data_IF_500068004598
#
_entry.id   IF_500068004598
#
_cell.length_a   1.000
_cell.length_b   1.000
_cell.length_c   1.000
_cell.angle_alpha   90.00
_cell.angle_beta   90.00
_cell.angle_gamma   90.00
#
_symmetry.space_group_name_H-M   'P 1'
#
loop_
_entity.id
_entity.type
_entity.pdbx_description
1 polymer ?
#
# COMPACT_ATOMS: atom_id res chain seq x y z
N UNK A 1 -16.25 -22.48 -20.26
CA UNK A 1 -16.33 -21.00 -19.47
C UNK A 1 -14.77 -21.53 -19.51
N UNK A 2 -13.71 -21.11 -20.03
CA UNK A 2 -11.93 -21.49 -19.40
C UNK A 2 -11.85 -20.38 -18.61
N UNK A 3 -11.87 -20.67 -17.07
CA UNK A 3 -11.26 -19.94 -15.95
C UNK A 3 -10.29 -18.77 -16.22
N UNK A 4 -10.86 -17.65 -16.04
CA UNK A 4 -10.05 -16.07 -16.37
C UNK A 4 -8.54 -16.74 -15.64
N UNK A 5 -7.37 -16.75 -16.32
CA UNK A 5 -5.68 -17.00 -15.39
C UNK A 5 -5.50 -15.52 -15.34
N UNK A 6 -5.73 -16.01 -14.29
CA UNK A 6 -5.55 -14.41 -13.31
C UNK A 6 -3.74 -14.47 -13.17
N UNK A 7 -3.37 -13.04 -13.98
CA UNK A 7 -2.11 -13.26 -14.56
C UNK A 7 -1.77 -12.93 -12.86
N UNK A 8 -0.37 -13.65 -12.70
CA UNK A 8 0.21 -13.49 -11.25
C UNK A 8 1.28 -12.01 -11.52
N UNK A 9 1.02 -11.21 -10.20
CA UNK A 9 1.84 -10.58 -10.97
C UNK A 9 3.38 -10.84 -10.26
N UNK A 10 4.06 -10.17 -11.46
CA UNK A 10 5.62 -10.47 -11.39
C UNK A 10 6.10 -9.50 -9.95
N UNK A 11 6.44 -10.30 -9.04
CA UNK A 11 7.25 -9.92 -7.95
C UNK A 11 8.35 -8.79 -7.83
N UNK A 12 7.95 -7.14 -7.44
CA UNK A 12 8.67 -6.33 -7.20
C UNK A 12 8.93 -6.02 -5.72
N UNK A 13 9.59 -5.23 -5.47
CA UNK A 13 10.35 -4.15 -4.29
C UNK A 13 10.09 -3.58 -4.91
N UNK A 14 9.55 -2.20 -4.19
CA UNK A 14 9.93 -0.61 -4.84
C UNK A 14 10.16 0.07 -3.46
N UNK A 15 11.32 0.98 -3.88
CA UNK A 15 11.11 2.08 -2.67
C UNK A 15 11.19 3.11 -3.34
N UNK A 16 9.65 4.08 -2.38
CA UNK A 16 9.42 5.29 -3.17
C UNK A 16 9.83 6.73 -2.59
N UNK A 17 10.03 7.90 -2.77
CA UNK A 17 10.32 8.87 -2.16
C UNK A 17 8.77 9.30 -2.29
N UNK A 18 7.98 9.28 -1.04
CA UNK A 18 6.74 10.00 -0.98
C UNK A 18 6.67 11.19 -0.08
N UNK A 19 6.70 12.34 -0.43
CA UNK A 19 6.20 13.56 -0.07
C UNK A 19 4.60 14.11 -0.23
N UNK A 20 4.17 14.28 0.82
CA UNK A 20 3.12 15.35 0.95
C UNK A 20 3.24 16.50 2.02
N UNK A 21 2.79 17.41 1.15
CA UNK A 21 2.65 18.70 1.70
C UNK A 21 4.24 19.04 1.41
N UNK A 22 4.87 19.70 2.53
CA UNK A 22 6.39 19.88 3.22
C UNK A 22 6.60 18.87 3.68
N UNK A 23 5.70 17.58 4.01
CA UNK A 23 6.96 16.35 4.93
C UNK A 23 7.15 15.42 3.70
N UNK A 24 8.11 14.82 4.12
CA UNK A 24 8.87 13.63 2.87
C UNK A 24 9.48 12.69 3.84
N UNK A 25 9.29 11.48 3.38
CA UNK A 25 9.56 9.94 4.38
C UNK A 25 9.78 8.76 2.77
N UNK A 26 10.45 8.50 2.81
CA UNK A 26 10.75 6.71 2.17
C UNK A 26 9.21 5.98 2.27
N UNK A 27 8.65 5.35 1.45
CA UNK A 27 8.05 4.74 1.34
C UNK A 27 7.51 3.28 1.28
N UNK A 28 7.78 2.22 1.17
CA UNK A 28 8.02 0.98 0.43
C UNK A 28 7.20 0.01 -0.45
N UNK A 29 6.85 -0.92 -0.76
CA UNK A 29 6.20 -1.79 -1.50
C UNK A 29 6.90 -3.19 -1.47
N UNK A 30 6.46 -3.93 -1.35
CA UNK A 30 6.25 -5.44 -1.53
C UNK A 30 5.29 -5.81 -2.40
N UNK A 31 5.39 -6.84 -3.68
CA UNK A 31 4.34 -7.42 -4.01
C UNK A 31 4.65 -8.55 -4.49
N UNK A 32 3.76 -9.99 -3.83
CA UNK A 32 4.49 -11.40 -4.34
C UNK A 32 3.11 -11.67 -4.93
N UNK A 33 2.49 -12.73 -5.04
CA UNK A 33 1.14 -13.43 -5.88
C UNK A 33 0.39 -13.09 -5.28
N UNK A 34 0.40 -13.36 -3.55
CA UNK A 34 -0.81 -13.41 -2.82
C UNK A 34 -0.45 -12.48 -1.56
N UNK A 35 0.35 -11.69 -1.17
CA UNK A 35 0.80 -10.87 -0.53
C UNK A 35 1.39 -9.61 -0.90
N UNK A 36 1.28 -8.62 -0.56
CA UNK A 36 1.18 -6.93 -0.69
C UNK A 36 1.46 -6.59 1.00
N UNK A 37 2.99 -6.02 0.81
CA UNK A 37 3.44 -5.60 2.27
C UNK A 37 4.01 -4.08 1.64
N UNK A 38 2.74 -3.16 2.49
CA UNK A 38 4.11 -1.58 2.58
C UNK A 38 4.35 -1.11 3.67
N UNK A 39 5.30 -0.17 3.70
CA UNK A 39 6.13 0.41 4.96
C UNK A 39 5.94 2.12 4.86
N UNK A 40 5.36 2.35 6.03
CA UNK A 40 5.84 3.92 5.81
C UNK A 40 7.56 4.39 6.66
N UNK A 41 8.07 4.70 6.68
CA UNK A 41 9.22 5.40 7.57
C UNK A 41 8.86 6.11 7.96
N UNK A 42 8.04 7.16 8.44
CA UNK A 42 7.57 8.64 8.77
C UNK A 42 7.23 7.58 9.87
N UNK A 43 6.25 6.70 10.33
CA UNK A 43 5.97 6.27 11.40
C UNK A 43 6.05 5.41 11.80
N UNK A 44 7.17 3.80 11.31
CA UNK A 44 7.52 2.91 11.77
C UNK A 44 6.68 1.79 11.67
N UNK A 45 5.56 1.53 10.37
CA UNK A 45 4.52 1.06 10.29
C UNK A 45 4.85 0.22 9.28
N UNK A 46 4.01 -1.14 9.43
CA UNK A 46 3.81 -1.95 7.46
C UNK A 46 2.36 -2.67 7.97
N UNK A 47 2.01 -2.55 6.74
CA UNK A 47 0.74 -2.66 6.42
C UNK A 47 0.76 -4.20 5.44
N UNK A 48 0.29 -5.63 5.93
CA UNK A 48 0.40 -6.53 5.31
C UNK A 48 -0.18 -7.15 5.06
N UNK A 49 -1.30 -7.29 3.41
CA UNK A 49 -2.33 -7.76 3.08
C UNK A 49 -2.14 -9.31 2.48
N UNK A 50 -2.75 -9.93 2.64
CA UNK A 50 -2.66 -11.71 2.46
C UNK A 50 -3.91 -11.90 1.49
N UNK A 51 -4.23 -12.91 0.78
CA UNK A 51 -5.17 -13.22 -0.06
C UNK A 51 -5.04 -14.33 0.35
N UNK A 52 -5.81 -15.11 1.10
CA UNK A 52 -6.06 -16.33 1.57
C UNK A 52 -6.65 -17.24 0.38
N UNK A 53 -7.99 -16.88 -0.52
CA UNK A 53 -9.12 -17.56 -0.97
C UNK A 53 -9.70 -16.95 -2.01
N UNK A 54 -9.34 -16.76 -2.97
CA UNK A 54 -10.62 -16.00 -3.90
C UNK A 54 -10.38 -14.45 -3.48
N UNK A 55 -11.16 -13.72 -2.92
CA UNK A 55 -11.43 -12.87 -2.37
C UNK A 55 -11.31 -12.54 -0.79
N UNK A 56 -10.94 -13.16 0.00
CA UNK A 56 -10.83 -13.82 1.66
C UNK A 56 -8.98 -13.27 1.63
N UNK A 57 -8.93 -12.31 2.44
CA UNK A 57 -8.14 -11.58 2.93
C UNK A 57 -7.54 -11.49 4.01
N UNK A 58 -6.11 -11.78 4.67
CA UNK A 58 -5.82 -11.06 6.36
C UNK A 58 -5.58 -10.29 6.12
N UNK A 59 -5.10 -9.16 6.99
CA UNK A 59 -4.08 -8.19 7.22
C UNK A 59 -3.88 -7.95 8.63
N UNK A 60 -2.70 -7.92 7.91
CA UNK A 60 -1.83 -7.26 9.61
C UNK A 60 -1.48 -5.64 9.89
N UNK A 61 -1.37 -5.26 10.85
CA UNK A 61 -0.36 -3.95 11.24
C UNK A 61 0.62 -4.46 11.65
N UNK A 62 1.83 -4.04 11.60
CA UNK A 62 3.12 -4.13 12.50
C UNK A 62 3.17 -3.12 12.57
N UNK A 63 3.56 -2.34 14.07
CA UNK A 63 3.95 -1.04 14.72
C UNK A 63 5.33 -1.09 15.35
N UNK A 64 6.19 -1.09 14.58
CA UNK A 64 7.82 -0.75 14.95
C UNK A 64 7.96 -0.49 16.23
N UNK A 65 7.57 0.83 16.22
CA UNK A 65 7.59 2.21 17.81
C UNK A 65 7.10 1.52 18.72
N UNK A 66 5.99 0.60 18.86
CA UNK A 66 5.40 -0.13 19.82
C UNK A 66 5.83 -1.51 19.92
N UNK A 67 6.54 -2.42 19.14
CA UNK A 67 6.48 -4.19 19.20
C UNK A 67 5.71 -4.76 19.42
N UNK A 68 4.45 -4.02 18.43
CA UNK A 68 3.10 -4.56 18.48
C UNK A 68 2.72 -4.89 16.64
N UNK A 69 2.01 -6.10 17.15
CA UNK A 69 1.41 -6.61 15.93
C UNK A 69 -0.13 -6.69 16.25
N UNK A 70 -1.12 -6.65 15.38
CA UNK A 70 -2.41 -6.23 15.06
C UNK A 70 -2.63 -6.96 14.08
N UNK A 71 -3.76 -8.51 14.00
CA UNK A 71 -3.88 -9.27 13.06
C UNK A 71 -5.54 -9.22 13.10
N UNK A 72 -5.93 -9.04 11.87
CA UNK A 72 -7.02 -9.05 11.15
C UNK A 72 -7.86 -10.16 10.28
N UNK A 73 -8.09 -11.18 10.89
CA UNK A 73 -9.24 -12.02 9.87
C UNK A 73 -9.46 -11.98 9.14
N UNK A 74 -10.10 -12.65 7.87
CA UNK A 74 -11.35 -12.21 7.36
C UNK A 74 -12.45 -11.79 7.54
N UNK A 75 -12.79 -12.66 8.55
CA UNK A 75 -14.83 -12.62 9.17
C UNK A 75 -14.48 -10.96 9.53
N UNK A 76 -13.32 -10.33 10.23
CA UNK A 76 -13.19 -9.42 10.64
C UNK A 76 -13.83 -8.43 9.48
N UNK A 77 -12.39 -7.97 8.20
CA UNK A 77 -12.64 -7.32 7.70
C UNK A 77 -13.50 -7.13 6.53
N UNK A 78 -14.30 -8.38 6.52
CA UNK A 78 -15.73 -8.30 5.87
C UNK A 78 -16.59 -7.65 7.13
N UNK A 79 -16.96 -7.62 8.00
CA UNK A 79 -17.88 -7.41 8.65
C UNK A 79 -17.77 -5.75 9.20
N UNK A 80 -16.48 -5.45 8.71
CA UNK A 80 -15.83 -3.78 9.06
C UNK A 80 -15.89 -3.29 7.73
N UNK A 81 -16.65 -3.95 6.31
CA UNK A 81 -16.74 -3.50 4.92
C UNK A 81 -15.13 -2.84 4.71
N UNK A 82 -14.05 -3.51 4.86
CA UNK A 82 -12.87 -2.84 4.79
C UNK A 82 -12.14 -3.56 3.79
N UNK A 83 -12.79 -4.65 2.98
CA UNK A 83 -12.23 -5.00 2.13
C UNK A 83 -11.32 -4.34 0.74
N UNK A 84 -9.89 -5.16 0.91
CA UNK A 84 -9.27 -3.84 0.39
C UNK A 84 -9.09 -4.03 -1.48
N UNK A 85 -9.37 -2.97 -2.11
CA UNK A 85 -9.28 -3.22 -3.75
C UNK A 85 -7.57 -3.61 -3.71
N UNK A 86 -8.15 -4.98 -4.09
CA UNK A 86 -6.44 -5.42 -4.69
C UNK A 86 -5.63 -5.06 -5.33
N UNK A 87 -6.24 -4.88 -6.87
CA UNK A 87 -5.60 -4.06 -7.40
C UNK A 87 -5.08 -2.64 -7.55
N UNK A 88 -6.00 -2.03 -6.58
CA UNK A 88 -4.98 -0.65 -5.99
C UNK A 88 -3.95 -0.88 -4.97
N UNK A 89 -3.86 -1.55 -4.58
CA UNK A 89 -3.03 -1.98 -3.29
C UNK A 89 -1.29 -2.86 -4.17
N UNK A 90 -1.57 -3.92 -4.98
CA UNK A 90 -0.56 -4.16 -5.80
C UNK A 90 -0.10 -2.92 -6.56
N UNK A 91 -0.69 -2.03 -7.47
CA UNK A 91 -0.02 -1.33 -8.29
C UNK A 91 -0.04 0.31 -7.66
N UNK A 92 -0.35 0.19 -6.34
CA UNK A 92 -0.54 1.78 -5.99
C UNK A 92 -1.90 2.78 -6.61
N UNK A 93 -1.85 2.24 -7.65
CA UNK A 93 -2.79 3.48 -9.20
C UNK A 93 -4.18 2.67 -9.18
N UNK A 94 -5.37 2.21 -9.15
CA UNK A 94 -6.22 1.34 -9.45
C UNK A 94 -6.54 1.87 -10.97
N UNK A 95 -6.90 0.65 -11.59
CA UNK A 95 -7.01 0.19 -13.07
C UNK A 95 -8.12 1.25 -13.41
N UNK A 96 -8.69 1.37 -13.16
CA UNK A 96 -9.90 2.36 -13.23
C UNK A 96 -9.42 3.96 -13.07
N UNK A 97 -8.75 4.49 -11.96
CA UNK A 97 -7.80 5.74 -12.45
C UNK A 97 -6.98 6.08 -14.00
N UNK A 98 -6.50 4.62 -14.08
CA UNK A 98 -5.46 4.87 -15.19
C UNK A 98 -6.58 4.48 -16.62
N UNK A 99 -7.68 4.23 -16.66
CA UNK A 99 -8.34 4.51 -17.86
C UNK A 99 -8.83 5.65 -17.88
N UNK A 100 -9.03 6.59 -17.07
CA UNK A 100 -9.75 7.85 -17.17
C UNK A 100 -9.16 8.90 -17.49
N UNK A 101 -7.68 8.82 -17.28
CA UNK A 101 -6.53 9.62 -17.50
C UNK A 101 -5.89 9.25 -19.10
N UNK A 102 -5.94 10.74 -19.81
CA UNK A 102 -5.28 10.59 -20.76
C UNK A 102 -3.95 10.17 -21.14
N UNK A 103 -3.65 9.43 -22.11
CA UNK A 103 -2.53 8.84 -22.30
C UNK A 103 -1.66 9.32 -23.31
N UNK A 104 -0.39 9.33 -22.89
CA UNK A 104 0.34 10.52 -23.30
C UNK A 104 1.79 9.90 -24.13
N UNK A 105 2.99 10.81 -24.14
CA UNK A 105 4.35 10.24 -24.47
C UNK A 105 4.50 9.03 -23.69
N UNK A 106 5.26 8.37 -24.49
CA UNK A 106 6.40 7.16 -23.74
C UNK A 106 7.70 7.56 -23.91
N UNK A 107 8.24 6.70 -22.35
CA UNK A 107 10.13 6.71 -22.77
C UNK A 107 10.66 5.59 -22.03
N UNK A 108 11.71 5.40 -21.38
CA UNK A 108 12.49 4.50 -20.94
C UNK A 108 12.79 5.12 -19.42
N UNK A 109 12.06 4.21 -18.60
CA UNK A 109 12.82 4.35 -16.90
C UNK A 109 13.06 3.24 -16.67
N UNK A 110 13.57 3.15 -15.00
CA UNK A 110 14.33 1.73 -14.73
C UNK A 110 14.17 0.88 -15.68
N UNK A 111 14.43 0.69 -16.62
CA UNK A 111 14.73 0.03 -17.71
C UNK A 111 13.30 -0.86 -18.35
N UNK A 112 12.41 -0.12 -17.75
CA UNK A 112 11.30 -0.55 -18.87
C UNK A 112 10.56 0.72 -19.41
N UNK A 113 9.37 0.42 -20.21
CA UNK A 113 8.80 1.44 -21.35
C UNK A 113 7.90 1.76 -20.39
N UNK A 114 7.72 3.24 -19.80
CA UNK A 114 7.06 4.08 -19.14
C UNK A 114 6.47 5.00 -19.93
N UNK A 115 5.01 5.38 -19.86
CA UNK A 115 3.71 5.78 -20.05
C UNK A 115 3.43 7.19 -19.33
N UNK A 116 3.19 8.25 -19.52
CA UNK A 116 2.33 9.38 -19.30
C UNK A 116 0.92 9.52 -19.31
N UNK A 117 0.30 9.44 -18.17
CA UNK A 117 -0.78 9.82 -18.27
C UNK A 117 -0.91 11.15 -17.46
N UNK A 118 -2.52 11.79 -17.80
CA UNK A 118 -2.40 13.15 -17.13
C UNK A 118 -3.48 13.26 -16.86
N UNK A 119 -4.33 13.87 -16.32
CA UNK A 119 -5.85 14.15 -16.34
C UNK A 119 -6.51 15.48 -15.55
N UNK A 120 -7.41 15.69 -14.82
CA UNK A 120 -8.17 15.50 -13.70
C UNK A 120 -9.32 14.99 -13.29
N UNK A 121 -9.03 14.48 -12.01
CA UNK A 121 -10.21 13.52 -11.10
C UNK A 121 -10.62 14.24 -9.73
N UNK A 122 -12.40 14.73 -10.07
CA UNK A 122 -12.73 15.38 -8.57
C UNK A 122 -11.81 16.43 -7.93
N UNK A 123 -11.70 17.38 -8.97
CA UNK A 123 -10.89 18.60 -8.83
C UNK A 123 -9.49 18.42 -8.90
N UNK A 124 -8.90 17.28 -8.33
CA UNK A 124 -7.52 16.68 -8.17
C UNK A 124 -6.89 16.99 -9.93
N UNK A 125 -5.78 17.48 -10.23
CA UNK A 125 -4.78 16.80 -11.10
C UNK A 125 -3.67 16.05 -11.08
N UNK A 126 -3.91 15.41 -11.95
CA UNK A 126 -2.82 14.02 -11.78
C UNK A 126 -2.21 13.92 -13.32
N UNK A 127 -0.46 13.56 -12.60
CA UNK A 127 0.45 13.65 -13.47
C UNK A 127 1.07 12.29 -13.40
N UNK A 128 1.39 11.29 -13.80
CA UNK A 128 1.50 10.16 -13.81
C UNK A 128 2.55 9.71 -14.78
N UNK A 129 3.54 8.97 -14.57
CA UNK A 129 4.90 8.02 -15.37
C UNK A 129 4.48 6.54 -14.92
N UNK A 130 4.05 5.85 -15.70
CA UNK A 130 3.10 4.33 -15.36
C UNK A 130 4.77 3.29 -16.13
N UNK A 131 5.00 2.56 -15.34
CA UNK A 131 5.98 1.66 -15.79
C UNK A 131 4.84 0.37 -16.02
N UNK A 132 5.09 -0.08 -17.45
CA UNK A 132 4.35 -0.93 -17.84
C UNK A 132 4.18 -2.52 -17.52
N UNK A 133 5.23 -2.74 -17.09
CA UNK A 133 5.93 -4.04 -17.10
C UNK A 133 4.94 -4.22 -15.61
N UNK A 134 6.18 -3.35 -14.87
CA UNK A 134 5.81 -3.31 -13.50
C UNK A 134 4.46 -3.08 -12.48
N UNK A 135 3.98 -2.30 -13.77
CA UNK A 135 2.39 -2.06 -13.23
C UNK A 135 2.89 -0.91 -11.77
N UNK A 136 3.82 -0.48 -12.03
CA UNK A 136 4.08 0.27 -10.62
C UNK A 136 4.28 2.20 -11.40
N UNK A 137 3.77 3.52 -10.60
CA UNK A 137 4.04 4.47 -10.87
C UNK A 137 5.57 5.06 -10.86
N UNK A 138 6.50 5.10 -11.82
CA UNK A 138 7.87 5.71 -11.88
C UNK A 138 7.69 6.86 -11.24
N UNK A 139 6.62 7.84 -11.27
CA UNK A 139 6.33 9.14 -10.88
C UNK A 139 4.93 9.45 -10.51
N UNK A 140 4.33 9.59 -9.60
CA UNK A 140 2.45 10.03 -9.50
C UNK A 140 2.57 11.26 -8.72
N UNK A 141 2.31 12.74 -9.40
CA UNK A 141 1.96 13.64 -9.10
C UNK A 141 0.63 14.16 -8.65
N UNK A 142 -0.21 14.40 -7.78
CA UNK A 142 -1.31 14.71 -7.73
C UNK A 142 -1.82 15.63 -6.69
N UNK A 143 -2.50 16.90 -7.22
CA UNK A 143 -2.41 18.22 -6.70
C UNK A 143 -3.92 18.63 -6.62
N UNK A 144 -4.50 18.97 -5.43
CA UNK A 144 -5.43 20.48 -4.99
C UNK A 144 -4.95 20.95 -4.39
N UNK A 145 -6.49 21.85 -4.68
CA UNK A 145 -6.01 23.67 -3.46
C UNK A 145 -5.56 23.20 -2.03
N UNK A 146 -4.35 23.73 -1.63
CA UNK A 146 -3.72 23.59 -0.68
C UNK A 146 -3.10 22.24 0.08
N UNK A 147 -3.03 21.63 -1.14
CA UNK A 147 -2.60 20.02 -1.28
C UNK A 147 -1.72 19.18 -2.15
N UNK A 148 -0.80 18.94 -2.15
CA UNK A 148 0.53 18.15 -3.15
C UNK A 148 0.79 16.76 -2.69
N UNK A 149 0.59 15.86 -3.11
CA UNK A 149 1.09 14.06 -3.44
C UNK A 149 2.19 14.17 -4.59
N UNK A 150 3.15 13.74 -4.01
CA UNK A 150 4.55 13.29 -4.77
C UNK A 150 4.79 12.03 -4.23
N UNK A 151 4.98 11.05 -4.88
CA UNK A 151 5.36 9.80 -5.28
C UNK A 151 6.30 9.55 -6.47
N UNK A 152 7.86 9.35 -6.19
CA UNK A 152 8.64 9.10 -7.06
C UNK A 152 9.74 7.57 -6.54
N UNK A 153 9.52 6.60 -7.69
CA UNK A 153 9.87 5.53 -7.18
C UNK A 153 11.69 6.20 -7.45
N UNK A 154 12.67 5.59 -6.34
CA UNK A 154 13.71 5.53 -5.91
C UNK A 154 14.35 4.33 -6.44
N UNK A 155 13.60 2.86 -6.49
CA UNK A 155 14.73 1.73 -6.49
C UNK A 155 13.36 0.66 -6.46
N UNK A 156 14.05 -0.18 -7.97
CA UNK A 156 12.74 -0.89 -8.38
C UNK A 156 13.84 -2.57 -8.36
N UNK A 157 13.12 -3.08 -7.35
CA UNK A 157 14.18 -5.13 -7.61
C UNK A 157 12.64 -6.07 -7.53
N UNK A 158 13.47 -6.87 -8.23
CA UNK A 158 12.44 -8.52 -8.13
C UNK A 158 12.63 -8.91 -6.85
N UNK A 159 13.70 -8.86 -5.78
CA UNK A 159 14.27 -9.34 -4.75
C UNK A 159 14.50 -8.02 -3.70
N UNK A 160 14.38 -7.53 -2.77
CA UNK A 160 14.09 -6.68 -2.01
C UNK A 160 16.04 -6.40 -1.52
N UNK A 161 16.39 -5.60 -1.07
CA UNK A 161 17.30 -5.48 -0.48
C UNK A 161 17.39 -5.94 0.56
N UNK A 162 18.27 -6.42 1.80
CA UNK A 162 18.27 -7.30 3.27
C UNK A 162 17.58 -5.95 3.96
N UNK A 163 18.23 -4.64 4.19
CA UNK A 163 18.69 -3.45 4.48
C UNK A 163 16.90 -3.11 5.02
N UNK A 164 16.00 -3.21 3.89
CA UNK A 164 15.21 -2.45 4.29
C UNK A 164 13.86 -2.97 5.09
N UNK A 165 13.24 -1.87 5.55
CA UNK A 165 12.06 -2.51 6.54
C UNK A 165 11.12 -3.41 6.28
N UNK A 166 10.95 -4.48 6.02
CA UNK A 166 10.47 -5.43 5.89
C UNK A 166 9.98 -6.61 6.94
N UNK A 167 8.88 -6.86 7.24
CA UNK A 167 8.56 -7.09 8.65
C UNK A 167 8.24 -8.31 8.04
N UNK A 168 9.67 -8.89 8.58
CA UNK A 168 9.52 -10.85 7.93
C UNK A 168 9.41 -11.63 9.67
N UNK A 169 8.96 -12.81 9.70
CA UNK A 169 8.49 -13.47 10.86
C UNK A 169 9.69 -13.18 11.47
N UNK A 170 10.96 -13.79 11.25
CA UNK A 170 11.92 -13.33 12.23
C UNK A 170 12.65 -11.74 13.46
N UNK A 171 11.92 -10.95 12.33
CA UNK A 171 12.30 -9.24 12.95
C UNK A 171 10.95 -9.11 13.67
N UNK A 172 9.97 -9.43 13.44
CA UNK A 172 8.41 -9.34 14.65
C UNK A 172 8.30 -10.73 15.55
N UNK A 173 9.51 -11.94 15.75
CA UNK A 173 9.22 -12.70 16.51
C UNK A 173 8.97 -12.33 17.85
N UNK A 174 9.63 -11.26 18.12
CA UNK A 174 9.30 -11.07 19.57
C UNK A 174 8.32 -9.08 19.99
N UNK A 175 7.35 -9.53 19.09
CA UNK A 175 6.49 -8.17 18.98
C UNK A 175 5.18 -9.18 19.63
N UNK A 176 4.57 -7.89 20.90
CA UNK A 176 3.57 -8.43 21.19
C UNK A 176 2.15 -8.78 19.87
N UNK A 177 1.97 -10.37 19.48
CA UNK A 177 0.25 -9.85 18.51
C UNK A 177 -0.88 -10.08 19.57
N UNK A 178 -1.26 -8.99 18.90
CA UNK A 178 -2.78 -8.50 19.38
C UNK A 178 -4.13 -8.95 18.40
N UNK A 179 -4.73 -9.71 18.50
CA UNK A 179 -6.40 -10.19 17.58
C UNK A 179 -6.81 -8.96 17.91
N UNK A 180 -7.54 -8.27 16.54
CA UNK A 180 -8.32 -7.03 16.46
C UNK A 180 -9.87 -7.77 17.33
N UNK A 181 -9.87 -8.87 16.94
CA UNK A 181 -11.49 -9.17 17.77
C UNK A 181 -11.34 -8.94 19.37
N UNK A 182 -10.09 -8.65 20.04
CA UNK A 182 -10.02 -8.45 21.49
C UNK A 182 -9.61 -6.87 21.74
N UNK A 183 -9.67 -6.37 20.44
CA UNK A 183 -10.21 -4.45 20.84
C UNK A 183 -11.02 -3.91 22.09
N UNK A 184 -12.06 -4.78 21.49
CA UNK A 184 -12.99 -4.53 23.06
C UNK A 184 -13.16 -4.80 24.78
N UNK A 185 -12.09 -5.96 24.73
CA UNK A 185 -11.76 -6.21 25.77
C UNK A 185 -10.24 -5.49 26.20
N UNK A 186 -9.84 -4.63 26.01
CA UNK A 186 -8.17 -3.92 25.67
C UNK A 186 -8.64 -2.95 25.37
N UNK A 187 -9.95 -1.82 25.60
CA UNK A 187 -9.87 -0.59 25.33
C UNK A 187 -9.58 0.45 26.88
N UNK A 188 -9.10 0.37 27.53
CA UNK A 188 -7.84 0.90 28.61
C UNK A 188 -6.54 0.50 28.09
N UNK A 189 -6.36 -0.41 27.21
CA UNK A 189 -4.90 0.07 26.55
C UNK A 189 -4.05 0.86 26.12
N UNK A 190 -3.01 1.79 26.66
CA UNK A 190 -2.67 2.99 25.97
C UNK A 190 -2.60 2.80 24.46
N UNK A 191 -2.06 1.78 24.21
CA UNK A 191 -1.82 1.37 22.69
C UNK A 191 -3.15 1.17 21.69
N UNK A 192 -4.30 0.04 21.98
CA UNK A 192 -5.21 0.02 21.33
C UNK A 192 -6.27 0.97 21.55
N UNK A 193 -6.35 2.11 22.50
CA UNK A 193 -6.91 3.30 22.75
C UNK A 193 -6.46 4.66 21.73
N UNK A 194 -4.86 4.26 21.44
CA UNK A 194 -4.61 5.53 20.16
C UNK A 194 -5.02 4.78 18.90
N UNK A 195 -4.85 3.20 18.44
CA UNK A 195 -5.20 2.91 17.31
C UNK A 195 -7.02 3.10 17.11
N UNK A 196 -7.95 3.00 17.76
CA UNK A 196 -8.89 3.05 18.14
C UNK A 196 -9.54 4.44 17.35
N UNK A 197 -8.66 5.05 17.94
CA UNK A 197 -8.74 6.82 17.84
C UNK A 197 -8.32 7.02 16.24
N UNK A 198 -7.15 6.27 15.95
CA UNK A 198 -6.45 6.86 14.72
C UNK A 198 -7.87 6.25 13.69
N UNK A 199 -8.31 4.84 13.65
CA UNK A 199 -9.70 4.39 12.63
C UNK A 199 -10.48 4.89 12.66
N UNK A 200 -10.96 5.40 13.74
CA UNK A 200 -12.25 6.39 14.14
C UNK A 200 -12.16 7.62 13.58
N UNK A 201 -11.01 8.39 13.34
CA UNK A 201 -10.90 9.12 12.28
C UNK A 201 -10.53 9.17 10.75
N UNK A 202 -10.46 7.98 10.54
CA UNK A 202 -10.28 7.55 9.41
C UNK A 202 -11.26 7.56 7.72
N UNK A 203 -12.68 7.46 8.49
CA UNK A 203 -13.81 7.04 8.21
C UNK A 203 -14.23 8.43 7.88
N UNK A 204 -13.96 9.77 8.11
CA UNK A 204 -14.13 10.81 8.06
C UNK A 204 -13.33 11.37 7.07
N UNK A 205 -13.76 11.04 5.71
CA UNK A 205 -12.75 12.03 4.62
C UNK A 205 -13.31 11.60 3.74
#
# INVERSE_FOLDING_TARGET
>A
MTPSQQVVPVPVAARFDLKVNQTQTDWYLWREADSIETASAAVGQNDIWRRVRGNEYNYRRVFHNDQRVVDYTSGEIKTRHAEPDWSKLASVISPQLLRELKRGASKTLFGEKAVRYTGKLGGQTVDLWWLEKSQLPASLQMARTGQRMTLTLKELHSTAPAAWPRATEERIADYGLIDAADFGDMESDPFVARILRQDGHSHSH
#
